data_IF_111640913135
#
_entry.id   IF_111640913135
#
_cell.length_a   1.000
_cell.length_b   1.000
_cell.length_c   1.000
_cell.angle_alpha   90.00
_cell.angle_beta   90.00
_cell.angle_gamma   90.00
#
_symmetry.space_group_name_H-M   'P 1'
#
loop_
_entity.id
_entity.type
_entity.pdbx_description
1 polymer ?
#
# COMPACT_ATOMS: atom_id res chain seq x y z
N UNK A 1 6.53 41.76 18.69
CA UNK A 1 6.47 40.43 18.72
C UNK A 1 5.12 39.76 17.50
N UNK A 2 5.94 39.69 16.46
CA UNK A 2 5.13 39.02 15.31
C UNK A 2 4.33 37.85 15.36
N UNK A 3 3.18 37.55 15.60
CA UNK A 3 2.34 36.57 15.66
C UNK A 3 1.89 36.22 14.36
N UNK A 4 2.25 35.18 13.02
CA UNK A 4 1.80 35.18 12.33
C UNK A 4 0.57 34.64 12.74
N UNK A 5 -0.68 35.00 12.12
CA UNK A 5 -2.09 34.41 12.36
C UNK A 5 -1.72 32.83 10.85
N UNK A 6 -1.76 31.75 11.30
CA UNK A 6 -2.22 30.65 10.88
C UNK A 6 -3.15 30.89 10.04
N UNK A 7 -3.13 31.09 8.26
CA UNK A 7 -3.95 30.64 7.35
C UNK A 7 -4.66 29.17 7.69
N UNK A 8 -5.26 29.35 7.81
CA UNK A 8 -6.55 28.02 7.51
C UNK A 8 -6.94 28.04 6.35
N UNK A 9 -6.15 27.30 5.91
CA UNK A 9 -5.89 26.69 4.24
C UNK A 9 -7.37 25.97 4.21
N UNK A 10 -8.32 26.44 3.59
CA UNK A 10 -9.76 25.86 3.40
C UNK A 10 -9.51 24.48 2.58
N UNK A 11 -9.47 23.36 3.16
CA UNK A 11 -9.18 22.64 1.77
C UNK A 11 -10.68 22.28 0.74
N UNK A 12 -10.47 22.01 -0.25
CA UNK A 12 -11.41 22.27 -1.35
C UNK A 12 -12.08 21.44 -1.29
N UNK A 13 -13.70 21.14 -1.01
CA UNK A 13 -14.56 20.17 -1.08
C UNK A 13 -14.55 18.92 -1.60
N UNK A 14 -14.46 17.77 -1.37
CA UNK A 14 -14.09 16.54 -1.61
C UNK A 14 -14.85 16.54 -2.91
N UNK A 15 -14.13 16.01 -4.13
CA UNK A 15 -14.95 15.76 -5.64
C UNK A 15 -15.83 14.70 -5.55
N UNK A 16 -16.76 14.66 -6.31
CA UNK A 16 -17.84 13.19 -6.13
C UNK A 16 -17.22 11.48 -6.10
N UNK A 17 -17.86 10.76 -5.33
CA UNK A 17 -17.16 9.52 -5.07
C UNK A 17 -16.84 8.80 -6.58
N UNK A 18 -17.86 9.20 -7.47
CA UNK A 18 -17.39 8.43 -8.59
C UNK A 18 -16.61 8.93 -9.22
N UNK A 19 -15.97 10.03 -9.26
CA UNK A 19 -14.68 10.24 -9.75
C UNK A 19 -13.40 9.88 -9.14
N UNK A 20 -13.22 9.30 -8.12
CA UNK A 20 -12.09 8.84 -7.35
C UNK A 20 -12.04 7.47 -7.07
N UNK A 21 -12.96 6.61 -6.79
CA UNK A 21 -13.61 5.55 -6.06
C UNK A 21 -12.87 4.68 -7.31
N UNK A 22 -13.33 4.54 -8.78
CA UNK A 22 -12.70 3.44 -9.49
C UNK A 22 -11.22 3.84 -9.66
N UNK A 23 -10.28 5.10 -9.90
CA UNK A 23 -8.78 4.91 -9.78
C UNK A 23 -8.46 4.27 -8.56
N UNK A 24 -9.09 4.57 -6.99
CA UNK A 24 -8.88 4.12 -6.21
C UNK A 24 -8.16 2.49 -5.64
N UNK A 25 -9.79 2.10 -6.41
CA UNK A 25 -10.26 1.05 -6.19
C UNK A 25 -9.10 -0.09 -7.01
N UNK A 26 -8.93 0.67 -8.07
CA UNK A 26 -7.54 -0.24 -9.34
C UNK A 26 -6.93 0.09 -9.00
N UNK A 27 -6.17 1.13 -8.29
CA UNK A 27 -4.96 1.06 -8.00
C UNK A 27 -4.41 0.17 -6.82
N UNK A 28 -5.30 -0.01 -5.52
CA UNK A 28 -5.25 -0.98 -4.59
C UNK A 28 -5.26 -2.44 -5.28
N UNK A 29 -6.04 -2.96 -6.14
CA UNK A 29 -5.98 -3.99 -6.78
C UNK A 29 -4.87 -4.39 -7.79
N UNK A 30 -4.54 -3.43 -8.45
CA UNK A 30 -3.72 -3.50 -9.16
C UNK A 30 -2.73 -2.62 -9.12
N UNK A 31 -1.13 -3.05 -8.58
CA UNK A 31 0.30 -1.50 -8.57
C UNK A 31 -0.35 -0.82 -9.75
N UNK A 32 -0.45 0.48 -9.62
CA UNK A 32 -0.24 1.56 -10.88
C UNK A 32 -1.44 1.52 -11.36
N UNK A 33 -2.31 0.46 -11.34
CA UNK A 33 -3.40 0.73 -11.90
C UNK A 33 -4.32 1.92 -12.29
N UNK A 34 -4.17 2.20 -11.03
CA UNK A 34 -5.78 3.75 -10.91
C UNK A 34 -4.18 4.61 -11.70
N UNK A 35 -3.23 5.00 -11.87
CA UNK A 35 -2.55 5.88 -12.81
C UNK A 35 -2.81 5.25 -14.40
N UNK A 36 -3.00 4.28 -14.63
CA UNK A 36 -3.49 3.99 -15.99
C UNK A 36 -4.24 4.52 -16.71
N UNK A 37 -5.67 4.13 -15.50
CA UNK A 37 -7.18 4.81 -16.06
C UNK A 37 -7.22 6.21 -15.94
N UNK A 38 -6.36 7.01 -15.16
CA UNK A 38 -5.80 8.20 -14.86
C UNK A 38 -5.23 8.96 -16.37
N UNK A 39 -4.86 8.11 -17.23
CA UNK A 39 -3.89 8.33 -18.42
C UNK A 39 -2.12 8.64 -17.93
N UNK A 40 -1.81 8.46 -17.18
CA UNK A 40 -0.59 8.91 -16.51
C UNK A 40 0.29 7.64 -16.55
N UNK A 41 0.53 7.00 -17.43
CA UNK A 41 1.36 5.66 -17.71
C UNK A 41 2.49 6.04 -17.33
N UNK A 42 3.63 6.33 -17.31
CA UNK A 42 4.61 6.64 -16.46
C UNK A 42 4.82 6.34 -14.87
N UNK A 43 3.64 7.22 -14.52
CA UNK A 43 3.87 6.97 -12.80
C UNK A 43 3.23 5.48 -12.25
N UNK A 44 2.42 5.79 -13.23
CA UNK A 44 1.68 4.21 -13.14
C UNK A 44 2.75 3.07 -13.12
N UNK A 45 3.59 3.11 -14.31
CA UNK A 45 4.69 1.98 -14.32
C UNK A 45 5.69 1.80 -13.41
N UNK A 46 5.89 3.37 -12.79
CA UNK A 46 6.78 3.29 -11.18
C UNK A 46 6.29 3.03 -10.14
N UNK A 47 5.32 3.19 -9.84
CA UNK A 47 4.32 2.77 -8.77
C UNK A 47 4.47 1.11 -8.65
N UNK A 48 4.04 0.99 -9.76
CA UNK A 48 3.71 -0.56 -9.93
C UNK A 48 4.88 -1.25 -10.25
N UNK A 49 6.58 -1.11 -10.46
CA UNK A 49 7.74 -1.34 -10.89
C UNK A 49 8.25 -1.54 -9.22
N UNK A 50 8.08 -0.55 -7.99
CA UNK A 50 8.27 -0.32 -6.32
C UNK A 50 7.48 -1.76 -5.91
N UNK A 51 6.17 -1.05 -6.04
CA UNK A 51 5.75 -2.31 -5.50
C UNK A 51 6.13 -3.50 -5.54
N UNK A 52 5.96 -4.28 -6.82
CA UNK A 52 6.13 -5.46 -7.34
C UNK A 52 7.38 -5.99 -7.25
N UNK A 53 8.53 -4.74 -7.21
CA UNK A 53 10.52 -5.22 -6.88
C UNK A 53 10.04 -5.64 -5.29
N UNK A 54 9.55 -4.67 -4.61
CA UNK A 54 9.48 -4.80 -3.09
C UNK A 54 9.02 -5.73 -2.59
N UNK A 55 7.79 -6.27 -3.09
CA UNK A 55 7.09 -7.92 -2.43
C UNK A 55 8.03 -8.81 -3.09
N UNK A 56 8.60 -8.76 -4.54
CA UNK A 56 9.27 -9.95 -5.05
C UNK A 56 10.37 -10.26 -3.89
N UNK A 57 10.80 -9.18 -3.79
CA UNK A 57 12.47 -9.02 -2.71
C UNK A 57 11.37 -9.51 -0.99
N UNK A 58 10.99 -9.09 -0.70
CA UNK A 58 10.06 -9.78 0.77
C UNK A 58 9.96 -11.49 0.42
N UNK A 59 9.29 -11.94 -0.74
CA UNK A 59 9.22 -13.68 -0.71
C UNK A 59 10.19 -13.97 -1.56
N UNK A 60 11.29 -13.29 -2.06
CA UNK A 60 12.73 -14.14 -2.04
C UNK A 60 13.68 -14.32 -0.80
N UNK A 61 13.09 -13.46 0.13
CA UNK A 61 13.77 -13.19 1.60
C UNK A 61 12.97 -14.80 2.44
N UNK A 62 12.03 -15.25 1.83
CA UNK A 62 11.05 -15.91 2.97
C UNK A 62 10.27 -15.09 3.63
N UNK A 63 10.03 -14.22 3.23
CA UNK A 63 9.28 -13.26 4.42
C UNK A 63 7.34 -14.22 5.14
N UNK A 64 7.39 -14.16 6.15
CA UNK A 64 5.68 -14.14 6.51
C UNK A 64 5.08 -12.69 6.66
N UNK A 65 3.48 -13.71 6.04
CA UNK A 65 2.33 -12.92 5.80
C UNK A 65 1.81 -13.05 6.99
N UNK A 66 1.67 -11.82 7.39
CA UNK A 66 1.05 -11.80 8.67
C UNK A 66 -0.15 -12.70 8.88
N UNK A 67 -0.85 -12.49 9.99
CA UNK A 67 -2.11 -13.41 10.51
C UNK A 67 -2.83 -12.15 11.18
N UNK A 68 -3.71 -11.93 11.32
CA UNK A 68 -4.45 -11.13 12.40
C UNK A 68 -4.59 -11.60 13.85
N UNK A 69 -4.35 -10.99 14.29
CA UNK A 69 -4.30 -11.97 15.96
C UNK A 69 -4.66 -10.42 16.71
N UNK A 70 -5.55 -10.96 17.50
CA UNK A 70 -6.33 -10.14 18.53
C UNK A 70 -5.50 -10.44 20.18
N UNK A 71 -5.07 -9.64 21.18
CA UNK A 71 -4.43 -10.12 21.93
C UNK A 71 -4.66 -8.56 22.74
N UNK A 72 -3.16 -8.28 23.43
CA UNK A 72 -2.68 -6.62 24.14
C UNK A 72 -2.47 -5.99 22.40
N UNK A 73 -2.59 -4.67 23.19
CA UNK A 73 -2.72 -3.29 22.45
C UNK A 73 -1.31 -3.73 21.69
N UNK A 74 0.39 -4.40 21.70
CA UNK A 74 1.08 -4.14 20.89
C UNK A 74 1.03 -5.89 19.97
N UNK A 75 0.73 -6.54 20.62
CA UNK A 75 0.03 -7.99 19.67
C UNK A 75 -0.85 -7.36 18.63
N UNK A 76 -2.15 -6.87 19.00
CA UNK A 76 -3.22 -6.44 17.97
C UNK A 76 -2.74 -5.51 16.68
N UNK A 77 -1.41 -4.57 17.29
CA UNK A 77 -1.15 -3.48 16.46
C UNK A 77 -0.23 -4.21 15.40
N UNK A 78 0.71 -5.04 16.03
CA UNK A 78 1.82 -5.61 14.92
C UNK A 78 1.15 -6.75 14.31
N UNK A 79 0.47 -7.31 14.83
CA UNK A 79 -0.52 -8.65 13.38
C UNK A 79 -1.08 -8.33 12.60
N UNK A 80 -2.42 -7.32 13.08
CA UNK A 80 -3.51 -7.04 12.34
C UNK A 80 -2.81 -5.79 11.96
N UNK A 81 -2.22 -4.64 11.33
CA UNK A 81 -1.48 -3.84 11.53
C UNK A 81 -0.71 -4.24 9.80
N UNK A 82 0.02 -5.10 10.24
CA UNK A 82 0.85 -6.18 9.41
C UNK A 82 -0.47 -6.89 8.79
N UNK A 83 -1.37 -7.24 8.59
CA UNK A 83 -2.08 -8.10 7.91
C UNK A 83 -2.49 -7.30 7.21
N UNK A 84 -3.32 -5.91 7.41
CA UNK A 84 -3.63 -4.99 6.50
C UNK A 84 -2.60 -4.17 5.46
N UNK A 85 -1.30 -4.17 6.04
CA UNK A 85 -0.30 -4.55 5.18
C UNK A 85 0.21 -5.07 4.05
N UNK A 86 -0.38 -6.44 4.68
CA UNK A 86 -0.07 -7.41 3.14
C UNK A 86 -0.86 -7.19 2.65
N UNK A 87 -2.86 -7.06 3.36
CA UNK A 87 -3.45 -6.65 2.03
C UNK A 87 -3.55 -5.84 1.30
N UNK A 88 -3.08 -4.54 1.68
CA UNK A 88 -2.80 -3.30 1.11
C UNK A 88 -1.93 -3.54 -0.45
N UNK A 89 -0.86 -4.77 -0.29
CA UNK A 89 -0.37 -4.83 -1.52
C UNK A 89 -0.98 -5.23 -2.55
N UNK A 90 -2.62 -5.33 -2.66
CA UNK A 90 -3.37 -6.09 -3.71
C UNK A 90 -2.42 -7.42 -4.01
N UNK A 91 -2.98 -6.93 -5.83
CA UNK A 91 -3.09 -8.47 -6.33
C UNK A 91 -1.97 -9.13 -6.39
N UNK A 92 -0.25 -8.85 -5.95
CA UNK A 92 0.65 -9.45 -5.27
C UNK A 92 0.17 -10.19 -3.99
N UNK A 93 -0.63 -9.77 -3.08
CA UNK A 93 -0.63 -10.72 -1.77
C UNK A 93 -1.82 -11.50 -2.27
N UNK A 94 -2.66 -11.48 -2.96
CA UNK A 94 -3.80 -12.41 -3.72
C UNK A 94 -3.64 -13.31 -4.17
N UNK A 95 -2.21 -12.98 -5.06
CA UNK A 95 -1.34 -13.89 -5.85
C UNK A 95 -0.90 -15.25 -5.19
N UNK A 96 -0.35 -14.43 -3.81
CA UNK A 96 0.96 -15.14 -2.67
C UNK A 96 0.01 -16.11 -2.17
N UNK A 97 -1.38 -15.73 -1.59
CA UNK A 97 -2.26 -16.23 -1.01
C UNK A 97 -2.68 -17.76 -1.86
N UNK A 98 -3.18 -17.54 -2.82
CA UNK A 98 -3.75 -18.74 -3.80
C UNK A 98 -2.60 -19.04 -4.17
N UNK A 99 -1.53 -19.00 -4.30
CA UNK A 99 -0.49 -19.97 -4.88
C UNK A 99 -0.01 -20.46 -3.62
N UNK A 100 -0.73 -20.28 -2.25
CA UNK A 100 -0.42 -21.15 -0.99
C UNK A 100 1.25 -20.57 -0.97
N UNK A 101 1.73 -19.77 -0.25
CA UNK A 101 2.70 -18.69 -0.11
C UNK A 101 2.51 -19.23 1.56
N UNK A 102 3.70 -19.86 1.70
CA UNK A 102 3.51 -20.66 3.53
C UNK A 102 4.99 -20.37 3.48
N UNK A 103 5.52 -19.73 4.53
CA UNK A 103 7.03 -19.20 4.68
C UNK A 103 7.14 -20.67 5.82
N UNK A 104 8.02 -21.45 5.99
CA UNK A 104 8.79 -22.57 6.75
C UNK A 104 9.00 -21.78 8.10
N UNK A 105 9.03 -22.24 9.11
CA UNK A 105 8.96 -21.94 10.52
C UNK A 105 10.62 -21.97 10.90
N UNK A 106 11.54 -20.93 10.19
CA UNK A 106 12.64 -20.80 10.35
C UNK A 106 12.95 -19.63 10.78
N UNK A 107 13.90 -19.34 12.15
CA UNK A 107 14.24 -18.08 13.16
C UNK A 107 15.34 -17.24 11.83
N UNK A 108 15.63 -16.21 11.57
CA UNK A 108 16.75 -15.68 11.14
C UNK A 108 16.63 -14.13 10.83
N UNK A 109 17.15 -13.35 10.32
CA UNK A 109 17.13 -12.07 10.05
C UNK A 109 16.67 -11.55 8.53
N UNK A 110 17.11 -13.02 7.73
CA UNK A 110 16.75 -12.46 6.44
C UNK A 110 15.19 -12.80 6.30
N UNK A 111 14.40 -13.68 6.87
CA UNK A 111 13.05 -13.50 7.42
C UNK A 111 12.49 -12.48 7.58
N UNK A 112 12.62 -12.44 9.03
CA UNK A 112 12.24 -10.86 9.33
C UNK A 112 12.42 -9.83 8.64
N UNK A 113 13.36 -9.30 7.73
CA UNK A 113 13.57 -8.16 6.65
C UNK A 113 12.20 -8.72 5.36
N UNK A 114 12.62 -10.21 5.10
CA UNK A 114 11.61 -10.36 3.98
C UNK A 114 9.92 -9.81 4.44
N UNK A 115 9.51 -10.51 5.86
CA UNK A 115 8.52 -10.03 6.80
C UNK A 115 7.94 -8.53 5.89
N UNK A 116 9.12 -7.59 6.41
CA UNK A 116 8.97 -6.16 6.36
C UNK A 116 8.68 -5.47 5.09
N UNK A 117 9.38 -6.10 4.38
CA UNK A 117 9.35 -5.95 3.13
C UNK A 117 7.86 -6.02 1.77
N UNK A 118 7.17 -7.06 2.83
CA UNK A 118 5.91 -7.36 2.08
C UNK A 118 4.83 -6.56 2.73
N UNK A 119 5.24 -5.98 4.00
CA UNK A 119 4.57 -5.29 4.60
C UNK A 119 4.65 -3.47 3.58
N UNK A 120 6.08 -3.61 3.83
CA UNK A 120 6.39 -2.28 2.89
C UNK A 120 5.86 -2.14 1.28
N UNK A 121 5.60 -2.81 0.70
CA UNK A 121 5.32 -2.89 -0.74
C UNK A 121 3.50 -2.70 -0.09
N UNK A 122 2.53 -3.07 0.72
CA UNK A 122 1.57 -2.30 0.53
C UNK A 122 1.61 -1.18 1.09
N UNK A 123 2.52 -0.44 2.08
CA UNK A 123 2.09 0.44 2.20
C UNK A 123 2.44 1.72 1.20
N UNK A 124 3.54 1.14 0.11
CA UNK A 124 4.19 1.65 -1.06
C UNK A 124 2.96 1.57 -2.05
N UNK A 125 2.05 0.70 -2.26
CA UNK A 125 0.78 0.79 -2.87
C UNK A 125 -0.50 1.68 -2.10
N UNK A 126 -0.51 1.85 -0.61
CA UNK A 126 -1.68 3.16 -0.27
C UNK A 126 -1.05 4.42 -0.56
N UNK A 127 0.40 4.25 -1.00
CA UNK A 127 1.06 5.71 -0.86
C UNK A 127 0.26 5.81 -2.66
N UNK A 128 0.47 4.66 -3.36
CA UNK A 128 -0.07 4.82 -4.85
C UNK A 128 -1.31 4.99 -4.85
N UNK A 129 -2.46 4.67 -3.95
CA UNK A 129 -3.32 5.06 -3.53
C UNK A 129 -3.91 6.33 -3.61
N UNK A 130 -3.47 7.30 -2.92
CA UNK A 130 -3.72 8.06 -1.92
C UNK A 130 -3.21 8.84 -3.38
N UNK A 131 -2.12 9.18 -4.28
CA UNK A 131 -1.46 9.66 -4.93
C UNK A 131 -2.73 9.50 -6.41
N UNK A 132 -3.02 8.33 -6.53
CA UNK A 132 -4.01 8.68 -7.60
C UNK A 132 -6.00 9.33 -7.10
N UNK A 133 -5.95 9.38 -5.85
CA UNK A 133 -6.80 10.13 -5.51
C UNK A 133 -6.55 11.54 -5.60
N UNK A 134 -5.46 11.83 -5.44
CA UNK A 134 -5.08 13.18 -5.63
C UNK A 134 -5.19 13.76 -7.03
N UNK A 135 -4.55 12.91 -7.86
CA UNK A 135 -4.96 13.33 -9.57
C UNK A 135 -6.41 13.33 -10.00
N UNK A 136 -7.02 11.75 -9.62
CA UNK A 136 -8.70 12.37 -9.53
C UNK A 136 -9.15 13.25 -9.30
N UNK A 137 -9.02 13.83 -7.71
CA UNK A 137 -9.49 15.51 -7.36
C UNK A 137 -8.84 16.40 -7.45
N UNK A 138 -8.16 16.07 -8.82
CA UNK A 138 -7.17 17.47 -9.68
C UNK A 138 -6.09 18.90 -8.59
N UNK A 139 -6.10 17.56 -7.70
CA UNK A 139 -5.18 18.55 -6.56
C UNK A 139 -3.98 18.75 -6.79
N UNK A 140 -3.38 17.56 -8.18
CA UNK A 140 -1.91 17.14 -8.41
C UNK A 140 -2.23 16.69 -10.19
N UNK A 141 -1.45 16.86 -10.92
CA UNK A 141 -1.15 16.46 -12.56
C UNK A 141 -0.83 14.86 -12.19
#
# INVERSE_FOLDING_TARGET
MFGKKKKVVEKPPLPPLKRWVPPVALAWLIPGGGHLLLGRRGRGAIMAACVIFTYALGLLMRGALFQPQVGDLLTTVIYTGGFLGNVAAGFPYLLSVWLGYAQPDVAGHVYDYGTKFLVAAGLLNVLAMVDAFEIAAGRKD
#
